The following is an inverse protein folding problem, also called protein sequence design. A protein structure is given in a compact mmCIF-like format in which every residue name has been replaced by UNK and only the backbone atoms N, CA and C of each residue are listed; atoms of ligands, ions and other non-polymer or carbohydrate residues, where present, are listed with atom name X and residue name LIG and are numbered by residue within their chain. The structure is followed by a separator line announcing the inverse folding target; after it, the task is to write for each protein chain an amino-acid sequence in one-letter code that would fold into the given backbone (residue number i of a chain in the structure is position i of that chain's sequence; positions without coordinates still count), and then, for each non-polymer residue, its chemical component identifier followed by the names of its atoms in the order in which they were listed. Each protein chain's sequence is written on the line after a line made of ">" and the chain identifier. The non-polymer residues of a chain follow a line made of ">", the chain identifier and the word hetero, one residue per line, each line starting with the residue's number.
data_IF_995265008584
#
_entry.id   IF_995265008584
#
_cell.length_a   1.000
_cell.length_b   1.000
_cell.length_c   1.000
_cell.angle_alpha   90.00
_cell.angle_beta   90.00
_cell.angle_gamma   90.00
#
_symmetry.space_group_name_H-M   'P 1'
#
loop_
_entity.id
_entity.type
_entity.pdbx_description
1 polymer ?
#
# COMPACT_ATOMS: atom_id res chain seq x y z
N UNK A 1 7.97 4.25 -1.43
CA UNK A 1 7.61 4.69 0.16
C UNK A 1 6.25 4.55 -0.21
N UNK A 2 5.30 5.29 -0.52
CA UNK A 2 3.76 4.67 -0.77
C UNK A 2 3.53 3.94 -0.91
N UNK A 3 4.05 2.76 -1.69
CA UNK A 3 3.51 1.77 -2.28
C UNK A 3 3.40 0.63 -0.70
N UNK A 4 4.89 0.83 0.39
CA UNK A 4 4.93 0.05 1.45
C UNK A 4 4.10 0.48 2.73
N UNK A 5 3.63 1.76 2.15
CA UNK A 5 2.61 2.49 3.59
C UNK A 5 1.41 1.80 3.66
N UNK A 6 1.11 1.35 2.38
CA UNK A 6 -0.55 0.64 1.87
C UNK A 6 -0.12 -0.81 2.57
N UNK A 7 1.02 -1.35 2.27
CA UNK A 7 1.12 -2.80 2.03
C UNK A 7 1.52 -3.24 3.97
N UNK A 8 2.37 -2.25 4.59
CA UNK A 8 2.48 -2.80 5.92
C UNK A 8 1.67 -1.91 6.72
N UNK A 9 0.91 -1.07 6.21
CA UNK A 9 -0.25 -0.61 6.90
C UNK A 9 -1.23 -2.04 7.02
N UNK A 10 -2.09 -2.73 5.83
CA UNK A 10 -2.89 -3.16 5.67
C UNK A 10 -2.13 -4.56 5.97
N UNK A 11 -0.84 -5.17 6.42
CA UNK A 11 -0.58 -6.44 7.24
C UNK A 11 -0.55 -5.60 8.80
N UNK A 12 0.13 -4.58 9.56
CA UNK A 12 0.07 -4.44 10.49
C UNK A 12 -2.02 -4.21 11.21
N UNK A 13 -3.07 -3.56 10.21
CA UNK A 13 -4.18 -3.36 10.68
C UNK A 13 -4.69 -4.64 10.57
N UNK A 14 -4.16 -5.82 9.70
CA UNK A 14 -4.91 -7.25 10.41
C UNK A 14 -4.57 -7.96 11.67
N UNK A 15 -3.25 -7.92 11.45
CA UNK A 15 -2.88 -8.31 13.06
C UNK A 15 -3.34 -7.70 14.34
N UNK A 16 -3.42 -6.11 14.23
CA UNK A 16 -4.23 -5.86 15.07
C UNK A 16 -6.08 -6.35 15.11
N UNK A 17 -6.26 -6.65 13.77
CA UNK A 17 -7.86 -6.91 14.04
C UNK A 17 -7.98 -8.66 14.65
N UNK A 18 -6.61 -9.10 14.79
CA UNK A 18 -6.39 -10.57 14.85
C UNK A 18 -6.99 -11.61 13.70
N UNK A 19 -6.83 -10.76 12.57
CA UNK A 19 -6.94 -11.46 11.62
C UNK A 19 -6.21 -12.71 11.02
N UNK A 20 -6.48 -13.79 10.23
CA UNK A 20 -5.47 -14.89 10.25
C UNK A 20 -4.66 -14.43 9.11
N UNK A 21 -3.69 -14.11 9.00
CA UNK A 21 -2.94 -14.09 7.76
C UNK A 21 -2.70 -15.06 7.05
N UNK A 22 -2.69 -14.89 5.89
CA UNK A 22 -1.80 -16.18 4.97
C UNK A 22 -0.99 -16.84 5.29
N UNK A 23 -0.59 -18.19 4.98
CA UNK A 23 0.34 -19.23 5.19
C UNK A 23 1.55 -18.52 5.16
N UNK A 24 2.49 -17.99 6.09
CA UNK A 24 3.85 -17.71 5.28
C UNK A 24 4.63 -18.59 5.70
N UNK A 25 5.99 -18.76 4.66
CA UNK A 25 6.96 -19.77 5.18
C UNK A 25 7.58 -19.37 6.18
N UNK A 26 7.86 -18.02 6.33
CA UNK A 26 9.08 -17.46 7.86
C UNK A 26 8.08 -16.41 8.32
N UNK A 27 7.93 -16.36 9.87
CA UNK A 27 7.15 -15.62 10.48
C UNK A 27 8.51 -15.01 11.68
N UNK A 28 8.44 -13.73 11.84
CA UNK A 28 9.03 -12.85 13.10
C UNK A 28 8.56 -13.24 14.38
N UNK A 29 7.46 -13.77 14.28
CA UNK A 29 6.94 -13.79 15.59
C UNK A 29 5.95 -12.80 15.87
N UNK A 30 6.23 -13.05 17.59
CA UNK A 30 6.03 -11.50 18.39
C UNK A 30 6.79 -10.64 17.75
N UNK A 31 7.86 -10.35 17.61
CA UNK A 31 8.28 -9.01 16.86
C UNK A 31 7.85 -8.23 15.62
N UNK A 32 7.23 -9.23 15.13
CA UNK A 32 6.38 -8.80 13.54
C UNK A 32 5.42 -7.75 13.68
N UNK A 33 4.23 -7.51 14.90
CA UNK A 33 3.63 -6.25 14.83
C UNK A 33 4.30 -4.83 15.36
N UNK A 34 5.27 -4.98 16.55
CA UNK A 34 6.24 -3.70 16.94
C UNK A 34 7.23 -3.15 15.76
N UNK A 35 7.67 -3.73 14.83
CA UNK A 35 8.17 -3.51 13.60
C UNK A 35 7.67 -3.07 12.50
N UNK A 36 6.28 -3.75 12.10
CA UNK A 36 5.49 -3.14 11.33
C UNK A 36 5.08 -2.08 11.47
N UNK A 37 4.60 -1.60 12.92
CA UNK A 37 4.45 -0.35 13.00
C UNK A 37 5.18 0.64 13.29
N UNK A 38 6.51 0.36 13.19
CA UNK A 38 7.79 0.91 13.21
C UNK A 38 7.98 1.33 11.68
N UNK A 39 8.22 0.48 10.88
CA UNK A 39 8.15 0.70 9.90
C UNK A 39 7.05 1.60 8.81
N UNK A 40 5.71 1.55 9.31
CA UNK A 40 4.52 2.28 8.69
C UNK A 40 4.90 3.82 9.55
N UNK A 41 4.92 4.12 10.65
CA UNK A 41 4.97 5.45 10.89
C UNK A 41 6.50 6.19 10.34
N UNK A 42 7.54 5.42 10.47
CA UNK A 42 8.77 5.71 9.55
C UNK A 42 8.40 5.89 8.37
N UNK A 43 8.08 5.10 7.54
CA UNK A 43 7.51 5.49 6.20
C UNK A 43 6.73 6.78 5.83
N UNK A 44 5.67 6.80 7.05
CA UNK A 44 4.81 7.98 6.86
C UNK A 44 5.67 9.27 7.05
N UNK A 45 6.39 9.30 7.69
CA UNK A 45 7.03 10.12 8.12
C UNK A 45 8.39 10.89 6.76
N UNK A 46 8.77 9.85 6.65
CA UNK A 46 9.73 9.83 5.11
C UNK A 46 9.07 10.26 4.41
N UNK A 47 7.98 10.43 3.75
CA UNK A 47 6.80 10.49 2.87
C UNK A 47 6.65 11.85 2.85
N UNK A 48 6.74 12.72 4.26
CA UNK A 48 6.36 14.11 4.65
C UNK A 48 7.66 14.41 4.02
N UNK A 49 8.52 14.09 4.14
CA UNK A 49 10.15 14.64 4.28
C UNK A 49 10.56 14.71 3.10
N UNK A 50 10.38 13.97 2.00
CA UNK A 50 10.55 13.64 0.20
C UNK A 50 9.76 14.79 -0.46
N UNK A 51 8.61 15.70 0.06
CA UNK A 51 8.08 16.56 -0.44
C UNK A 51 8.56 18.23 0.24
N UNK A 52 9.77 17.80 0.67
CA UNK A 52 10.20 19.14 1.32
C UNK A 52 11.15 19.83 0.46
N UNK A 53 11.12 20.83 0.17
CA UNK A 53 12.81 21.54 -0.53
C UNK A 53 13.89 21.56 0.14
N UNK A 54 14.99 21.69 -1.14
CA UNK A 54 16.32 21.47 -0.67
C UNK A 54 16.70 22.49 0.47
N UNK A 55 16.53 23.60 -0.51
CA UNK A 55 17.53 24.71 -0.33
C UNK A 55 15.52 25.91 0.36
N UNK A 56 16.26 26.90 0.59
CA UNK A 56 15.09 27.96 0.26
C UNK A 56 16.27 29.25 0.38
N UNK A 57 15.64 30.26 -0.25
CA UNK A 57 14.15 30.24 -0.63
C UNK A 57 13.74 29.61 -1.99
N UNK A 58 12.87 28.89 -2.33
CA UNK A 58 12.24 28.51 -3.38
C UNK A 58 11.74 29.65 -4.70
N UNK A 59 12.10 28.58 -5.64
CA UNK A 59 11.79 29.41 -6.70
C UNK A 59 11.30 28.17 -7.86
N UNK A 60 10.15 28.69 -8.67
CA UNK A 60 9.49 27.63 -9.36
C UNK A 60 10.87 26.76 -10.09
N UNK A 61 11.75 27.23 -10.59
CA UNK A 61 12.94 26.38 -11.51
C UNK A 61 13.61 25.39 -10.08
N UNK A 62 13.48 25.86 -9.36
CA UNK A 62 14.46 25.10 -8.07
C UNK A 62 13.39 24.35 -7.15
N UNK A 63 12.15 24.28 -7.01
CA UNK A 63 10.99 23.60 -6.30
C UNK A 63 10.98 22.26 -6.38
N UNK A 64 10.87 21.64 -5.26
CA UNK A 64 11.04 19.86 -5.84
C UNK A 64 9.48 19.43 -5.74
N UNK A 65 9.22 19.40 -7.16
CA UNK A 65 7.66 19.29 -8.25
C UNK A 65 7.35 17.47 -8.12
N UNK A 66 8.03 16.92 -6.89
CA UNK A 66 7.85 15.62 -6.48
C UNK A 66 6.31 15.25 -6.23
N UNK A 67 6.04 16.22 -4.85
CA UNK A 67 4.80 16.58 -4.42
C UNK A 67 3.03 16.70 -5.44
N UNK A 68 4.09 17.69 -6.40
CA UNK A 68 2.86 17.97 -7.72
C UNK A 68 2.45 16.82 -8.32
N UNK A 69 3.60 16.21 -8.98
CA UNK A 69 3.37 14.77 -9.51
C UNK A 69 3.04 13.90 -9.27
N UNK A 70 3.23 13.43 -7.98
CA UNK A 70 2.38 12.47 -7.11
C UNK A 70 1.00 12.81 -6.68
N UNK A 71 1.10 13.37 -5.76
CA UNK A 71 -0.40 13.81 -5.93
C UNK A 71 -1.31 13.91 -6.99
N UNK A 72 -1.20 14.63 -8.20
CA UNK A 72 -1.77 14.68 -9.81
C UNK A 72 -1.77 12.99 -9.95
N UNK A 73 -0.35 12.29 -10.48
CA UNK A 73 -1.01 10.59 -10.69
C UNK A 73 -1.97 10.08 -9.54
N UNK A 74 -1.56 10.14 -8.28
CA UNK A 74 -2.73 10.00 -6.73
C UNK A 74 -4.13 10.59 -7.48
N UNK A 75 -4.74 11.37 -8.04
CA UNK A 75 -6.11 11.75 -8.01
C UNK A 75 -6.28 11.45 -8.97
N UNK A 76 -5.35 11.27 -10.34
CA UNK A 76 -5.97 10.43 -11.49
C UNK A 76 -6.27 8.99 -10.98
N UNK A 77 -5.06 8.02 -10.46
CA UNK A 77 -5.77 6.83 -9.88
C UNK A 77 -6.68 6.59 -9.37
N UNK A 78 -7.19 7.46 -8.51
CA UNK A 78 -8.53 7.45 -7.86
C UNK A 78 -9.56 7.89 -8.58
N UNK A 79 -9.61 8.76 -9.65
CA UNK A 79 -10.59 8.98 -10.24
C UNK A 79 -10.80 7.61 -11.02
N UNK A 80 -10.04 7.12 -11.48
CA UNK A 80 -9.98 6.04 -12.83
C UNK A 80 -10.67 5.12 -11.64
N UNK A 81 -10.15 4.50 -10.75
CA UNK A 81 -11.08 3.70 -9.74
C UNK A 81 -12.14 3.84 -9.01
N UNK A 82 -12.87 4.98 -8.97
CA UNK A 82 -14.05 5.91 -8.56
C UNK A 82 -14.83 5.43 -9.90
N UNK A 83 -14.45 5.62 -10.73
CA UNK A 83 -15.43 5.57 -12.14
C UNK A 83 -15.48 4.23 -12.71
N UNK A 84 -14.33 3.18 -12.95
CA UNK A 84 -14.32 1.97 -13.51
C UNK A 84 -13.89 1.13 -12.62
N UNK A 85 -12.94 1.53 -11.82
CA UNK A 85 -12.39 0.23 -11.23
C UNK A 85 -12.95 -0.53 -10.10
N UNK A 86 -13.84 0.59 -8.99
CA UNK A 86 -14.94 -0.07 -8.62
C UNK A 86 -15.84 -0.92 -8.97
N UNK A 87 -16.33 -1.36 -10.36
CA UNK A 87 -17.00 -1.80 -10.64
C UNK A 87 -17.14 -2.85 -11.63
N UNK A 88 -15.42 -3.19 -12.16
CA UNK A 88 -14.67 -4.03 -13.07
C UNK A 88 -14.00 -4.94 -11.87
N UNK A 89 -13.14 -4.21 -10.94
CA UNK A 89 -12.50 -5.01 -10.31
C UNK A 89 -13.01 -6.24 -9.71
N UNK A 90 -12.60 -7.28 -9.88
CA UNK A 90 -12.87 -8.71 -9.09
C UNK A 90 -11.65 -9.19 -8.28
N UNK A 91 -12.21 -9.46 -7.47
CA UNK A 91 -10.70 -9.50 -5.96
C UNK A 91 -10.68 -11.42 -6.51
N UNK A 92 -8.98 -11.58 -6.33
CA UNK A 92 -8.40 -12.84 -6.65
C UNK A 92 -9.22 -13.96 -6.06
N UNK A 93 -9.33 -13.47 -4.72
CA UNK A 93 -10.56 -14.68 -3.68
C UNK A 93 -11.59 -15.40 -4.56
N UNK A 94 -11.76 -14.66 -5.70
CA UNK A 94 -13.39 -15.24 -5.94
C UNK A 94 -12.98 -16.57 -7.32
N UNK A 95 -11.91 -16.36 -7.91
CA UNK A 95 -10.97 -17.27 -8.79
C UNK A 95 -10.50 -18.73 -8.22
N UNK A 96 -9.97 -18.12 -7.19
CA UNK A 96 -9.10 -19.30 -6.68
C UNK A 96 -9.98 -20.82 -6.55
N UNK A 97 -11.21 -20.57 -5.89
CA UNK A 97 -12.24 -21.44 -5.56
C UNK A 97 -12.49 -21.96 -7.08
N UNK A 98 -13.10 -21.52 -8.21
CA UNK A 98 -13.21 -22.12 -9.20
C UNK A 98 -12.24 -23.18 -9.73
N UNK A 99 -10.94 -22.96 -9.57
CA UNK A 99 -9.92 -23.75 -10.48
C UNK A 99 -9.72 -25.29 -9.20
N UNK A 100 -9.71 -24.96 -7.93
CA UNK A 100 -9.39 -26.04 -6.93
C UNK A 100 -10.88 -27.09 -7.02
N UNK A 101 -11.70 -26.50 -7.26
CA UNK A 101 -13.19 -27.45 -7.40
C UNK A 101 -12.90 -27.96 -8.71
N UNK A 102 -12.38 -27.61 -9.61
CA UNK A 102 -12.87 -28.25 -10.76
C UNK A 102 -11.21 -29.63 -11.48
N UNK A 103 -9.93 -28.89 -10.60
CA UNK A 103 -9.12 -30.23 -10.71
C UNK A 103 -9.57 -31.14 -9.55
N UNK A 104 -10.43 -31.16 -8.84
CA UNK A 104 -10.93 -32.08 -7.70
C UNK A 104 -11.57 -33.32 -8.18
N UNK A 105 -12.30 -32.88 -9.22
CA UNK A 105 -13.67 -33.21 -10.22
C UNK A 105 -13.13 -34.60 -11.33
N UNK A 106 -11.65 -34.90 -11.63
CA UNK A 106 -11.48 -35.47 -12.23
C UNK A 106 -10.50 -36.76 -11.90
#
# INVERSE_FOLDING_TARGET
>A
MSTYVISVGSIAWKRIRGETLPRCRWSLGWAGLPINCFAFVYSCWAMVWVCFPISVPVAAESMNYAIVMFSGVLVIALICYAVQGRHVYQGPVVNVNSDVFDERNF
#
